data_IF_675231223106
#
_entry.id   IF_675231223106
#
_cell.length_a   1.000
_cell.length_b   1.000
_cell.length_c   1.000
_cell.angle_alpha   90.00
_cell.angle_beta   90.00
_cell.angle_gamma   90.00
#
_symmetry.space_group_name_H-M   'P 1'
#
loop_
_entity.id
_entity.type
_entity.pdbx_description
1 polymer ?
#
# COMPACT_ATOMS: atom_id res chain seq x y z
N UNK A 1 -37.44 10.55 6.13
CA UNK A 1 -36.21 10.82 6.82
C UNK A 1 -35.83 10.09 5.90
N UNK A 2 -34.84 10.47 4.89
CA UNK A 2 -33.89 9.86 4.48
C UNK A 2 -32.49 10.23 5.21
N UNK A 3 -32.02 8.75 5.39
CA UNK A 3 -31.07 8.36 5.95
C UNK A 3 -29.57 8.95 4.73
N UNK A 4 -29.23 10.00 5.30
CA UNK A 4 -28.17 10.70 4.85
C UNK A 4 -26.98 9.70 4.86
N UNK A 5 -26.87 8.91 3.56
CA UNK A 5 -25.83 8.17 3.55
C UNK A 5 -24.22 8.92 3.55
N UNK A 6 -23.75 8.63 5.08
CA UNK A 6 -22.62 9.58 5.41
C UNK A 6 -21.36 9.47 3.62
N UNK A 7 -21.13 10.55 3.71
CA UNK A 7 -20.18 10.53 2.52
C UNK A 7 -18.94 9.80 2.30
N UNK A 8 -18.53 8.39 2.09
CA UNK A 8 -16.84 8.01 2.35
C UNK A 8 -15.93 8.84 2.78
N UNK A 9 -15.41 8.79 3.55
CA UNK A 9 -14.20 9.61 3.82
C UNK A 9 -13.47 9.52 2.77
N UNK A 10 -13.13 11.01 2.47
CA UNK A 10 -11.91 11.48 1.13
C UNK A 10 -11.10 12.02 1.98
N UNK A 11 -9.89 11.66 1.43
CA UNK A 11 -8.57 11.86 2.09
C UNK A 11 -8.28 13.21 0.99
N UNK A 12 -9.06 13.84 0.04
CA UNK A 12 -8.94 14.82 -1.45
C UNK A 12 -7.72 13.93 -2.12
N UNK A 13 -7.58 14.76 -3.33
CA UNK A 13 -6.19 14.45 -4.38
C UNK A 13 -5.31 14.31 -3.89
N UNK A 14 -4.65 13.44 -4.87
CA UNK A 14 -3.01 13.49 -4.25
C UNK A 14 -2.57 14.54 -4.34
N UNK A 15 -1.63 15.07 -3.64
CA UNK A 15 -0.25 16.06 -4.27
C UNK A 15 0.50 16.22 -5.20
N UNK A 16 0.56 17.17 -5.86
CA UNK A 16 1.46 17.72 -6.95
C UNK A 16 3.02 18.13 -6.24
N UNK A 17 3.56 17.53 -7.51
CA UNK A 17 5.07 18.08 -7.15
C UNK A 17 5.92 17.37 -6.19
N UNK A 18 6.04 16.21 -5.33
CA UNK A 18 6.53 15.85 -4.58
C UNK A 18 7.75 15.35 -4.58
N UNK A 19 8.86 15.11 -4.20
CA UNK A 19 10.21 14.86 -4.47
C UNK A 19 10.56 13.76 -4.53
N UNK A 20 9.64 12.52 -4.24
CA UNK A 20 9.81 11.36 -4.42
C UNK A 20 7.93 11.42 -4.86
N UNK A 21 8.49 10.43 -6.02
CA UNK A 21 7.39 9.83 -6.78
C UNK A 21 7.80 8.35 -7.07
N UNK A 22 6.96 7.27 -6.55
CA UNK A 22 7.30 6.04 -6.82
C UNK A 22 6.09 5.06 -7.41
N UNK A 23 6.25 4.54 -8.15
CA UNK A 23 5.22 3.46 -9.15
C UNK A 23 5.45 2.50 -8.90
N UNK A 24 4.68 1.41 -8.47
CA UNK A 24 4.66 0.42 -9.04
C UNK A 24 3.05 -0.62 -9.33
N UNK A 25 3.09 -1.20 -10.55
CA UNK A 25 2.07 -1.58 -11.64
C UNK A 25 2.12 -3.53 -11.71
N UNK A 26 1.25 -3.96 -11.89
CA UNK A 26 1.24 -5.30 -11.85
C UNK A 26 -0.44 -5.24 -13.21
N UNK A 27 0.14 -6.41 -14.04
CA UNK A 27 -1.49 -7.03 -14.54
C UNK A 27 -1.51 -8.09 -13.81
N UNK A 28 -2.77 -8.67 -13.18
CA UNK A 28 -3.43 -9.69 -12.68
C UNK A 28 -4.22 -10.46 -13.61
N UNK A 29 -4.21 -11.22 -13.14
CA UNK A 29 -5.15 -12.41 -14.43
C UNK A 29 -6.36 -12.77 -13.20
N UNK A 30 -7.04 -11.91 -12.31
CA UNK A 30 -8.66 -11.91 -11.76
C UNK A 30 -9.80 -10.85 -11.89
N UNK A 31 -10.42 -10.81 -11.55
CA UNK A 31 -11.49 -9.63 -11.92
C UNK A 31 -11.44 -8.55 -10.66
N UNK A 32 -11.35 -7.39 -11.25
CA UNK A 32 -11.29 -6.45 -10.58
C UNK A 32 -11.78 -6.64 -9.15
N UNK A 33 -13.19 -6.96 -8.84
CA UNK A 33 -13.92 -7.01 -7.62
C UNK A 33 -12.83 -7.99 -6.74
N UNK A 34 -12.72 -9.14 -7.37
CA UNK A 34 -11.39 -10.20 -6.78
C UNK A 34 -10.68 -9.09 -6.18
N UNK A 35 -9.70 -8.83 -6.92
CA UNK A 35 -8.29 -7.94 -6.37
C UNK A 35 -8.32 -6.48 -5.30
N UNK A 36 -9.15 -6.16 -5.43
CA UNK A 36 -10.05 -5.06 -5.02
C UNK A 36 -10.39 -5.37 -3.64
N UNK A 37 -10.99 -6.65 -3.38
CA UNK A 37 -11.67 -6.76 -2.05
C UNK A 37 -10.64 -7.08 -1.69
N UNK A 38 -9.18 -8.28 -1.79
CA UNK A 38 -7.99 -8.73 -1.03
C UNK A 38 -7.19 -7.37 -0.63
N UNK A 39 -7.10 -6.51 -1.64
CA UNK A 39 -6.37 -5.43 -1.40
C UNK A 39 -6.98 -4.05 -0.58
N UNK A 40 -8.29 -4.48 -0.43
CA UNK A 40 -9.36 -3.47 0.84
C UNK A 40 -9.27 -3.76 1.92
N UNK A 41 -9.51 -5.38 2.32
CA UNK A 41 -9.45 -6.20 3.47
C UNK A 41 -8.12 -5.93 3.75
N UNK A 42 -7.39 -4.47 4.27
CA UNK A 42 -5.91 -4.99 4.78
C UNK A 42 -5.43 -5.94 5.94
N UNK A 43 -6.71 -6.00 7.10
CA UNK A 43 -6.57 -6.62 7.89
C UNK A 43 -6.49 -8.11 8.02
N UNK A 44 -6.38 -8.80 6.25
CA UNK A 44 -6.13 -10.18 6.34
C UNK A 44 -4.67 -10.17 5.88
N UNK A 45 -4.13 -9.21 5.46
CA UNK A 45 -2.97 -9.14 4.50
C UNK A 45 -1.91 -9.75 5.35
N UNK A 46 -1.41 -10.23 6.29
CA UNK A 46 -0.78 -10.72 7.65
C UNK A 46 -1.01 -12.39 6.85
N UNK A 47 -2.21 -12.78 6.31
CA UNK A 47 -2.48 -14.18 6.41
C UNK A 47 -2.20 -14.68 4.85
N UNK A 48 -1.73 -13.13 4.15
CA UNK A 48 -1.12 -13.64 2.38
C UNK A 48 -0.09 -13.25 2.21
N UNK A 49 0.46 -11.79 3.42
CA UNK A 49 1.64 -11.37 2.97
C UNK A 49 2.79 -12.16 4.24
N UNK A 50 3.68 -13.00 4.28
CA UNK A 50 4.00 -12.95 5.18
C UNK A 50 5.79 -11.75 5.86
N UNK A 51 6.00 -11.17 5.01
CA UNK A 51 6.32 -10.08 5.01
C UNK A 51 5.45 -9.16 6.17
N UNK A 52 4.34 -8.84 6.22
CA UNK A 52 3.46 -7.89 7.41
C UNK A 52 3.53 -8.78 8.65
N UNK A 53 3.79 -8.13 9.48
CA UNK A 53 3.83 -8.45 10.86
C UNK A 53 2.54 -8.66 11.36
N UNK A 54 1.82 -7.19 11.31
CA UNK A 54 0.51 -7.06 11.39
C UNK A 54 -0.01 -5.77 10.86
N UNK A 55 -1.25 -6.13 10.70
CA UNK A 55 -2.05 -4.84 10.21
C UNK A 55 -2.99 -4.82 11.00
N UNK A 56 -3.91 -3.42 11.51
CA UNK A 56 -4.75 -3.28 12.67
C UNK A 56 -5.44 -1.90 12.74
N UNK A 57 -6.81 -1.84 12.43
CA UNK A 57 -7.09 -0.30 12.34
C UNK A 57 -7.44 -0.32 13.92
N UNK A 58 -7.03 0.95 14.21
CA UNK A 58 -7.10 1.49 15.73
C UNK A 58 -8.39 2.76 15.57
N UNK A 59 -9.30 2.83 14.51
CA UNK A 59 -10.65 3.41 14.23
C UNK A 59 -10.98 3.13 13.16
N UNK A 60 -11.96 2.00 12.81
CA UNK A 60 -12.63 1.13 12.07
C UNK A 60 -14.05 1.86 11.36
N UNK A 61 -14.41 2.57 10.15
CA UNK A 61 -15.29 2.86 9.62
C UNK A 61 -16.00 2.01 8.76
N UNK A 62 -17.61 2.59 8.89
CA UNK A 62 -18.31 1.50 7.91
C UNK A 62 -17.96 1.37 6.51
N UNK A 63 -17.30 2.33 5.76
CA UNK A 63 -17.03 2.12 4.80
C UNK A 63 -15.82 1.35 4.22
N UNK A 64 -15.15 0.66 5.39
CA UNK A 64 -14.14 0.06 4.80
C UNK A 64 -12.31 1.00 5.28
N UNK A 65 -12.56 1.94 4.93
CA UNK A 65 -11.29 2.46 6.11
C UNK A 65 -11.17 2.81 6.96
N UNK A 66 -10.42 3.94 7.66
CA UNK A 66 -10.34 4.06 8.90
C UNK A 66 -9.00 4.44 9.29
N UNK A 67 -8.52 4.38 10.81
CA UNK A 67 -7.39 4.65 10.94
C UNK A 67 -6.30 3.38 11.39
N UNK A 68 -5.10 3.27 10.04
CA UNK A 68 -5.00 1.83 10.45
C UNK A 68 -3.59 1.82 10.75
N UNK A 69 -2.81 1.00 11.34
CA UNK A 69 -1.69 0.87 12.50
C UNK A 69 -1.13 -0.46 11.22
N UNK A 70 0.16 -0.27 10.68
CA UNK A 70 0.94 -1.45 10.23
C UNK A 70 2.17 -1.52 9.86
N UNK A 71 2.66 -2.84 10.60
CA UNK A 71 4.25 -3.30 10.34
C UNK A 71 4.58 -4.50 9.57
N UNK A 72 5.65 -4.35 8.91
CA UNK A 72 6.13 -4.86 7.79
C UNK A 72 7.86 -5.42 8.43
N UNK A 73 8.37 -6.33 8.06
CA UNK A 73 9.85 -6.94 7.88
C UNK A 73 10.28 -6.42 6.63
N UNK A 74 11.56 -5.68 6.52
CA UNK A 74 12.27 -5.06 5.28
C UNK A 74 13.16 -6.10 5.32
N UNK A 75 13.55 -6.70 3.91
CA UNK A 75 14.60 -7.06 3.72
C UNK A 75 15.86 -6.35 3.63
N UNK A 76 16.39 -6.81 3.97
CA UNK A 76 17.85 -5.54 3.55
C UNK A 76 18.91 -6.56 2.66
N UNK A 77 18.73 -6.03 1.19
CA UNK A 77 19.12 -6.27 -0.10
C UNK A 77 21.11 -5.52 -0.13
N UNK A 78 21.82 -5.95 0.23
CA UNK A 78 23.41 -4.73 0.66
C UNK A 78 23.61 -5.26 -1.22
N UNK A 79 23.77 -4.73 -2.09
CA UNK A 79 24.36 -4.25 -3.37
C UNK A 79 24.17 -6.06 -4.44
N UNK A 80 23.20 -5.12 -5.17
CA UNK A 80 22.63 -6.27 -6.55
C UNK A 80 22.58 -7.42 -6.54
N UNK A 81 21.60 -7.98 -4.77
CA UNK A 81 20.82 -8.97 -5.21
C UNK A 81 21.43 -10.12 -4.37
N UNK A 82 22.69 -9.70 -3.91
CA UNK A 82 23.42 -10.72 -3.47
C UNK A 82 22.56 -10.84 -1.25
N UNK A 83 22.08 -11.86 -0.78
CA UNK A 83 21.73 -11.58 0.22
C UNK A 83 23.30 -11.14 1.41
N UNK A 84 23.15 -10.38 1.87
CA UNK A 84 23.94 -10.09 2.92
C UNK A 84 24.17 -10.79 4.03
N UNK A 85 25.33 -11.12 4.53
CA UNK A 85 25.77 -12.30 5.67
C UNK A 85 24.46 -12.33 6.45
N UNK A 86 23.79 -11.60 6.93
CA UNK A 86 23.00 -11.58 7.78
C UNK A 86 21.22 -11.38 7.56
N UNK A 87 20.24 -11.79 7.28
CA UNK A 87 18.84 -11.75 7.21
C UNK A 87 18.40 -10.64 8.28
N UNK A 88 19.06 -9.31 8.36
CA UNK A 88 18.19 -8.48 8.77
C UNK A 88 17.04 -7.78 8.75
N UNK A 89 15.92 -8.68 8.59
CA UNK A 89 14.65 -8.15 8.68
C UNK A 89 14.47 -7.18 9.99
N UNK A 90 14.41 -6.10 9.43
CA UNK A 90 14.24 -4.76 10.04
C UNK A 90 13.14 -4.35 10.38
N UNK A 91 11.91 -4.67 11.48
CA UNK A 91 10.65 -4.63 11.08
C UNK A 91 10.63 -2.78 11.73
N UNK A 92 9.53 -2.18 10.83
CA UNK A 92 9.29 -0.98 10.39
C UNK A 92 7.62 -0.87 10.62
N UNK A 93 7.12 0.28 10.81
CA UNK A 93 5.78 0.91 11.17
C UNK A 93 5.16 1.98 10.79
N UNK A 94 4.04 2.02 10.72
CA UNK A 94 3.39 3.31 10.16
C UNK A 94 1.85 3.19 10.43
N UNK A 95 1.38 4.49 10.75
CA UNK A 95 -0.03 4.93 11.06
C UNK A 95 -0.23 5.59 9.58
N UNK A 96 -1.53 4.95 9.20
CA UNK A 96 -2.24 5.96 8.04
C UNK A 96 -3.79 5.84 8.68
N UNK A 97 -4.51 7.38 7.52
CA UNK A 97 -5.78 7.66 7.69
C UNK A 97 -6.02 6.56 6.24
N UNK A 98 -6.59 6.06 6.29
CA UNK A 98 -7.39 4.74 5.27
C UNK A 98 -8.46 5.20 4.44
N UNK A 99 -8.85 5.98 3.09
CA UNK A 99 -10.43 5.98 2.73
C UNK A 99 -10.21 4.87 1.43
N UNK A 100 -11.33 4.77 1.05
CA UNK A 100 -12.20 3.35 0.00
C UNK A 100 -13.00 4.01 -0.48
N UNK A 101 -12.72 3.91 -2.08
CA UNK A 101 -13.79 4.28 -2.46
C UNK A 101 -14.18 2.71 -3.42
N UNK A 102 -15.56 2.46 -3.32
CA UNK A 102 -15.98 1.03 -4.25
C UNK A 102 -16.89 1.26 -4.99
N UNK A 103 -16.77 2.79 -5.34
CA UNK A 103 -17.71 2.83 -6.72
C UNK A 103 -16.73 3.13 -7.52
N UNK A 104 -15.61 4.35 -7.94
CA UNK A 104 -14.05 3.93 -8.81
C UNK A 104 -13.36 3.04 -7.67
N UNK A 105 -13.06 2.05 -8.15
CA UNK A 105 -12.10 0.88 -6.80
C UNK A 105 -11.04 1.56 -6.94
N UNK A 106 -10.89 2.31 -5.67
CA UNK A 106 -9.45 2.85 -5.44
C UNK A 106 -9.32 2.52 -3.90
N UNK A 107 -7.94 3.18 -3.26
CA UNK A 107 -7.70 3.01 -2.00
C UNK A 107 -6.39 4.03 -1.83
N UNK A 108 -6.79 5.03 -0.64
CA UNK A 108 -5.59 6.12 -0.64
C UNK A 108 -5.20 5.75 1.23
N UNK A 109 -4.11 5.58 1.18
CA UNK A 109 -3.58 6.34 2.29
C UNK A 109 -2.90 7.29 2.83
N UNK A 110 -2.49 7.87 3.60
CA UNK A 110 -1.90 9.00 4.36
C UNK A 110 -1.43 8.53 5.33
N UNK A 111 -0.08 8.84 4.93
CA UNK A 111 0.89 8.30 6.99
C UNK A 111 0.93 9.06 7.08
N UNK A 112 0.26 9.03 8.66
CA UNK A 112 0.27 9.98 10.08
C UNK A 112 1.06 9.92 11.12
N UNK A 113 1.97 8.77 10.93
CA UNK A 113 2.63 8.56 11.91
C UNK A 113 3.75 7.40 11.66
N UNK A 114 4.73 7.26 12.11
CA UNK A 114 6.12 6.19 12.09
C UNK A 114 6.82 6.79 11.04
N UNK A 115 8.07 6.38 10.31
CA UNK A 115 9.16 6.73 9.59
C UNK A 115 8.75 7.53 8.32
N UNK A 116 7.61 6.59 7.89
CA UNK A 116 7.28 7.83 6.42
C UNK A 116 5.76 8.36 6.71
N UNK A 117 5.55 8.75 7.57
CA UNK A 117 4.71 10.20 7.87
C UNK A 117 5.13 11.53 6.83
N UNK A 118 3.56 11.58 6.32
CA UNK A 118 3.85 12.43 5.21
C UNK A 118 3.32 11.67 3.73
N UNK A 119 3.78 10.92 4.03
CA UNK A 119 3.67 9.81 2.94
C UNK A 119 2.40 9.87 2.57
N UNK A 120 1.70 10.21 1.00
CA UNK A 120 0.59 9.74 0.35
C UNK A 120 0.49 8.71 -0.33
N UNK A 121 -0.68 7.83 -0.65
CA UNK A 121 -0.38 6.48 -1.09
C UNK A 121 -1.62 5.98 -1.88
N UNK A 122 -1.91 5.85 -3.37
CA UNK A 122 -2.71 5.27 -3.87
C UNK A 122 -2.65 3.83 -4.75
N UNK A 123 -3.72 3.45 -4.15
CA UNK A 123 -4.09 1.93 -5.46
C UNK A 123 -5.47 2.32 -6.01
N UNK A 124 -5.30 2.34 -7.48
CA UNK A 124 -5.97 2.05 -9.20
C UNK A 124 -6.17 0.68 -9.46
N UNK A 125 -7.35 0.16 -9.41
CA UNK A 125 -7.71 -0.82 -10.25
C UNK A 125 -8.39 -0.39 -11.93
N UNK A 126 -7.76 -1.03 -12.68
CA UNK A 126 -8.56 -0.88 -14.04
C UNK A 126 -8.79 -2.10 -14.46
N UNK A 127 -9.94 -2.68 -14.74
CA UNK A 127 -10.90 -3.37 -15.13
C UNK A 127 -9.55 -3.60 -16.89
N UNK A 128 -9.31 -4.54 -16.89
CA UNK A 128 -8.78 -5.24 -18.52
C UNK A 128 -8.93 -6.56 -19.25
N UNK A 129 -9.36 -7.00 -20.59
CA UNK A 129 -9.48 -8.05 -21.00
C UNK A 129 -8.85 -9.24 -20.09
N UNK A 130 -9.45 -10.64 -19.41
CA UNK A 130 -9.25 -11.11 -18.86
C UNK A 130 -8.49 -11.01 -17.30
N UNK A 131 -8.46 -9.69 -16.54
CA UNK A 131 -7.45 -9.24 -15.48
C UNK A 131 -8.02 -8.02 -15.13
N UNK A 132 -7.14 -7.36 -14.51
CA UNK A 132 -6.90 -6.21 -13.23
C UNK A 132 -5.64 -5.60 -14.33
N UNK A 133 -5.77 -4.22 -14.39
CA UNK A 133 -4.44 -3.52 -14.17
C UNK A 133 -4.39 -2.98 -12.64
N UNK A 134 -3.62 -2.79 -11.85
CA UNK A 134 -3.55 -2.38 -10.43
C UNK A 134 -1.88 -1.71 -10.75
N UNK A 135 -2.00 -0.17 -10.33
CA UNK A 135 -1.58 0.62 -9.53
C UNK A 135 -1.18 1.19 -8.73
N UNK A 136 0.38 0.86 -8.02
CA UNK A 136 0.16 2.08 -6.80
C UNK A 136 1.07 3.16 -6.87
N UNK A 137 0.67 3.82 -6.55
CA UNK A 137 2.12 4.99 -6.72
C UNK A 137 1.88 5.75 -5.02
N UNK A 138 3.45 5.98 -4.86
CA UNK A 138 3.44 6.49 -3.49
C UNK A 138 3.97 8.27 -3.61
N UNK A 139 3.88 9.24 -3.04
CA UNK A 139 4.18 10.48 -3.48
C UNK A 139 4.87 10.94 -1.75
N UNK A 140 5.94 11.40 -1.89
CA UNK A 140 6.28 12.07 -0.59
C UNK A 140 7.57 12.76 -0.25
N UNK A 141 7.50 13.79 0.40
CA UNK A 141 9.00 14.93 0.24
C UNK A 141 9.91 14.64 1.21
N UNK A 142 9.96 13.60 1.79
CA UNK A 142 10.99 13.06 3.06
C UNK A 142 10.75 13.60 4.32
N UNK A 143 10.97 12.49 5.30
CA UNK A 143 11.04 12.91 6.59
C UNK A 143 11.25 14.73 7.20
N UNK A 144 10.74 15.00 7.87
CA UNK A 144 10.94 16.74 8.39
C UNK A 144 12.05 16.60 9.44
N UNK A 145 13.16 16.12 8.53
CA UNK A 145 14.72 15.98 9.29
C UNK A 145 15.26 17.10 8.85
N UNK A 146 15.81 18.32 9.31
CA UNK A 146 16.70 19.25 8.73
C UNK A 146 17.79 18.94 7.63
N UNK A 147 17.92 19.77 6.55
CA UNK A 147 19.16 19.10 5.48
C UNK A 147 19.18 17.86 5.31
N UNK A 148 18.50 16.68 5.80
CA UNK A 148 19.11 15.68 4.98
C UNK A 148 17.88 14.79 4.59
N UNK A 149 16.50 14.88 5.21
CA UNK A 149 15.44 14.23 4.38
C UNK A 149 14.92 14.80 3.12
N UNK A 150 14.70 15.56 2.13
CA UNK A 150 14.76 14.58 0.74
C UNK A 150 15.72 13.78 0.12
N UNK A 151 17.05 14.63 0.79
CA UNK A 151 17.84 13.31 0.39
C UNK A 151 17.59 11.84 0.99
N UNK A 152 17.23 11.68 2.14
CA UNK A 152 17.04 10.30 2.61
C UNK A 152 16.10 10.20 1.67
N UNK A 153 14.66 10.53 1.50
CA UNK A 153 13.39 10.17 0.73
C UNK A 153 13.96 9.32 -0.86
N UNK A 154 14.32 10.31 -1.07
CA UNK A 154 14.64 10.14 -2.65
C UNK A 154 15.74 9.31 -2.71
N UNK A 155 16.81 8.86 -2.21
CA UNK A 155 17.76 7.89 -2.58
C UNK A 155 18.08 6.28 -1.35
N UNK A 156 17.05 6.72 -0.52
CA UNK A 156 17.52 5.75 0.56
C UNK A 156 15.79 5.02 0.94
N UNK A 157 15.33 5.60 1.37
CA UNK A 157 13.82 5.70 1.73
C UNK A 157 13.07 5.04 0.75
N UNK A 158 12.75 5.94 -0.62
CA UNK A 158 11.79 5.19 -1.58
C UNK A 158 12.30 4.29 -1.86
N UNK A 159 13.92 3.82 -2.99
CA UNK A 159 13.83 3.05 -3.66
C UNK A 159 14.24 1.42 -3.05
N UNK A 160 14.82 1.67 -1.70
CA UNK A 160 14.85 0.55 -0.87
C UNK A 160 13.43 -0.20 0.25
N UNK A 161 13.09 1.30 0.42
CA UNK A 161 11.90 0.92 1.28
C UNK A 161 10.52 0.83 1.48
N UNK A 162 10.14 1.85 0.15
CA UNK A 162 8.54 1.55 -0.53
C UNK A 162 8.23 1.07 -1.64
N UNK A 163 9.28 0.94 -2.36
CA UNK A 163 9.44 -0.48 -3.22
C UNK A 163 9.05 -1.26 -3.13
N UNK A 164 10.45 -1.75 -1.87
CA UNK A 164 10.38 -2.74 -1.63
C UNK A 164 9.26 -4.14 -0.60
N UNK A 165 8.68 -3.42 -0.25
CA UNK A 165 7.43 -3.40 0.33
C UNK A 165 6.48 -3.53 -0.68
N UNK A 166 6.03 -2.40 -1.26
CA UNK A 166 4.86 -2.27 -1.91
C UNK A 166 4.56 -3.28 -3.54
N UNK A 167 5.92 -3.56 -4.18
CA UNK A 167 6.61 -4.57 -5.05
C UNK A 167 5.84 -5.87 -4.09
N UNK A 168 6.42 -6.22 -3.52
CA UNK A 168 5.86 -7.61 -2.58
C UNK A 168 4.46 -7.73 -2.29
N UNK A 169 3.30 -6.97 -1.67
CA UNK A 169 2.37 -6.44 -1.37
C UNK A 169 1.32 -6.72 -3.11
N UNK A 170 1.93 -5.66 -3.72
CA UNK A 170 0.65 -6.49 -4.89
C UNK A 170 1.35 -7.73 -5.70
N UNK A 171 2.45 -7.83 -5.78
CA UNK A 171 2.75 -9.50 -6.52
C UNK A 171 2.36 -10.02 -5.27
N UNK A 172 2.58 -10.14 -3.99
CA UNK A 172 1.20 -11.47 -2.86
C UNK A 172 0.34 -11.53 -3.47
N UNK A 173 -0.63 -10.15 -3.33
CA UNK A 173 -1.67 -9.95 -3.58
C UNK A 173 -2.41 -10.42 -4.59
N UNK A 174 -1.76 -10.09 -5.92
CA UNK A 174 -1.91 -10.76 -7.23
C UNK A 174 -1.86 -12.33 -7.45
N UNK A 175 -1.07 -12.83 -6.74
CA UNK A 175 -1.14 -14.52 -7.09
C UNK A 175 -1.94 -14.79 -6.25
N UNK A 176 -2.86 -14.55 -5.16
CA UNK A 176 -3.82 -14.95 -4.13
C UNK A 176 -5.00 -14.50 -4.88
N UNK A 177 -4.88 -13.63 -5.53
CA UNK A 177 -6.26 -13.61 -6.27
C UNK A 177 -6.25 -14.20 -7.35
N UNK A 178 -5.21 -14.57 -8.49
CA UNK A 178 -5.30 -15.41 -9.34
C UNK A 178 -5.59 -16.69 -9.14
N UNK A 179 -4.53 -17.07 -7.83
CA UNK A 179 -5.15 -18.52 -7.50
C UNK A 179 -6.44 -18.80 -7.11
N UNK A 180 -7.23 -17.84 -6.78
CA UNK A 180 -8.82 -17.55 -6.16
C UNK A 180 -9.63 -17.82 -7.29
N UNK A 181 -9.31 -16.94 -8.40
CA UNK A 181 -10.15 -16.98 -9.58
C UNK A 181 -9.83 -18.36 -10.26
N UNK A 182 -8.87 -18.96 -10.38
CA UNK A 182 -8.86 -20.44 -11.18
C UNK A 182 -9.26 -21.82 -10.42
N UNK A 183 -9.84 -21.31 -9.11
CA UNK A 183 -10.55 -22.01 -7.80
C UNK A 183 -11.99 -22.04 -8.41
N UNK A 184 -12.75 -20.60 -9.14
CA UNK A 184 -14.24 -20.64 -8.59
C UNK A 184 -14.58 -20.96 -10.57
N UNK A 185 -13.76 -21.32 -11.84
CA UNK A 185 -13.64 -21.81 -13.08
C UNK A 185 -14.22 -23.32 -12.73
#
# INVERSE_FOLDING_TARGET
MTKDLARPFDLGPMPLGSEMEEVDSQYVHAPVTLMFELASKVEKWPTYLPHYRYVRFREKRSDGGGLVEMSANRPFTVNGGRRGPLPLNWPTWWLSEMSVDAIKPSIRFRHVGGITKGMEVEWTFIPAPNGTHVRIVHLWDGPDWPVVGPFAATYVIGPVFVHGIASRTLAGLGAVAEKKARNQQ
#
